data_IF_601642511788
#
_entry.id   IF_601642511788
#
_cell.length_a   1.000
_cell.length_b   1.000
_cell.length_c   1.000
_cell.angle_alpha   90.00
_cell.angle_beta   90.00
_cell.angle_gamma   90.00
#
_symmetry.space_group_name_H-M   'P 1'
#
loop_
_entity.id
_entity.type
_entity.pdbx_description
1 polymer ?
#
# COMPACT_ATOMS: atom_id res chain seq x y z
N UNK A 1 -1.08 -20.74 -7.64
CA UNK A 1 -1.36 -19.80 -6.65
C UNK A 1 -2.05 -18.88 -6.73
N UNK A 2 -3.35 -18.97 -5.93
CA UNK A 2 -4.83 -17.51 -6.42
C UNK A 2 -4.19 -16.42 -6.42
N UNK A 3 -4.55 -15.52 -7.54
CA UNK A 3 -4.43 -13.78 -7.63
C UNK A 3 -2.83 -13.97 -8.00
N UNK A 4 -1.39 -14.45 -7.55
CA UNK A 4 0.04 -14.19 -7.95
C UNK A 4 -0.26 -13.64 -9.53
N UNK A 5 -0.83 -14.77 -10.60
CA UNK A 5 -0.92 -14.38 -11.87
C UNK A 5 -1.61 -12.75 -12.04
N UNK A 6 -2.10 -11.80 -11.54
CA UNK A 6 -2.62 -10.38 -11.11
C UNK A 6 -1.35 -9.34 -11.01
N UNK A 7 -0.10 -9.94 -10.36
CA UNK A 7 1.20 -9.08 -10.25
C UNK A 7 1.92 -9.47 -11.55
N UNK A 8 1.98 -10.25 -11.98
CA UNK A 8 2.59 -10.30 -13.91
C UNK A 8 4.72 -9.83 -13.48
N UNK A 9 5.01 -10.11 -14.30
CA UNK A 9 6.00 -9.98 -14.69
C UNK A 9 7.47 -11.15 -13.32
N UNK A 10 8.51 -9.65 -12.99
CA UNK A 10 9.04 -10.70 -12.63
C UNK A 10 9.04 -10.86 -11.26
N UNK A 11 7.94 -10.79 -10.29
CA UNK A 11 7.22 -11.01 -9.46
C UNK A 11 6.07 -12.24 -9.15
N UNK A 12 6.04 -12.25 -10.55
CA UNK A 12 4.92 -13.51 -10.73
C UNK A 12 6.32 -14.79 -11.41
N UNK A 13 7.48 -14.45 -11.56
CA UNK A 13 8.44 -15.47 -12.05
C UNK A 13 9.39 -15.48 -10.52
N UNK A 14 9.63 -14.82 -9.57
CA UNK A 14 9.80 -15.08 -8.25
C UNK A 14 9.29 -15.83 -7.32
N UNK A 15 7.46 -16.09 -7.55
CA UNK A 15 6.58 -16.51 -6.83
C UNK A 15 6.24 -18.00 -7.39
N UNK A 16 6.68 -18.21 -8.62
CA UNK A 16 7.02 -19.82 -9.28
C UNK A 16 7.87 -20.35 -9.07
N UNK A 17 8.97 -19.89 -8.83
CA UNK A 17 10.59 -20.37 -9.04
C UNK A 17 10.92 -20.60 -7.03
N UNK A 18 9.72 -19.86 -6.28
CA UNK A 18 10.07 -20.09 -4.93
C UNK A 18 10.77 -19.53 -4.59
N UNK A 19 11.69 -18.46 -4.83
CA UNK A 19 12.69 -17.70 -4.23
C UNK A 19 12.87 -17.28 -2.83
N UNK A 20 13.41 -18.18 -1.81
CA UNK A 20 13.69 -17.53 -0.50
C UNK A 20 13.66 -16.16 -0.26
N UNK A 21 14.19 -15.32 -0.84
CA UNK A 21 14.30 -13.82 -0.83
C UNK A 21 12.71 -13.01 -0.91
N UNK A 22 12.27 -14.21 -1.94
CA UNK A 22 10.63 -13.48 -2.13
C UNK A 22 9.78 -13.58 -1.44
N UNK A 23 9.40 -15.24 -1.11
CA UNK A 23 9.19 -15.54 0.55
C UNK A 23 9.27 -14.47 1.62
N UNK A 24 10.47 -14.02 2.10
CA UNK A 24 10.50 -13.37 3.14
C UNK A 24 10.48 -12.12 2.63
N UNK A 25 9.69 -12.09 1.55
CA UNK A 25 10.03 -10.29 1.85
C UNK A 25 8.52 -10.31 1.56
N UNK A 26 7.51 -11.13 0.92
CA UNK A 26 5.76 -11.62 0.93
C UNK A 26 5.63 -11.64 2.35
N UNK A 27 6.35 -11.98 3.38
CA UNK A 27 6.09 -12.65 4.79
C UNK A 27 6.53 -11.19 5.39
N UNK A 28 7.28 -10.62 5.08
CA UNK A 28 8.04 -9.16 6.19
C UNK A 28 6.58 -8.41 5.65
N UNK A 29 6.20 -8.22 4.31
CA UNK A 29 5.11 -7.08 3.84
C UNK A 29 3.67 -7.43 4.32
N UNK A 30 3.27 -8.67 4.63
CA UNK A 30 2.38 -9.65 5.75
C UNK A 30 2.37 -8.97 6.98
N UNK A 31 3.29 -8.66 7.64
CA UNK A 31 3.90 -8.37 8.84
C UNK A 31 3.27 -7.06 9.03
N UNK A 32 4.14 -6.16 7.85
CA UNK A 32 3.89 -4.45 8.13
C UNK A 32 2.59 -4.35 7.60
N UNK A 33 1.63 -5.05 6.85
CA UNK A 33 0.71 -5.13 6.89
C UNK A 33 -0.28 -5.09 8.12
N UNK A 34 -0.18 -5.90 8.99
CA UNK A 34 -0.74 -6.31 10.32
C UNK A 34 -0.49 -5.50 11.18
N UNK A 35 0.78 -4.80 11.12
CA UNK A 35 1.45 -3.98 11.91
C UNK A 35 0.70 -2.35 11.86
N UNK A 36 0.27 -2.12 10.45
CA UNK A 36 -0.50 -1.11 9.77
C UNK A 36 -2.21 -1.04 10.59
N UNK A 37 -2.23 -2.29 10.58
CA UNK A 37 -3.97 -2.62 11.03
C UNK A 37 -3.85 -2.03 12.13
N UNK A 38 -3.01 -2.82 13.30
CA UNK A 38 -2.72 -2.35 14.47
C UNK A 38 -2.67 -1.30 15.27
N UNK A 39 -1.78 0.11 14.17
CA UNK A 39 -1.48 1.19 14.35
C UNK A 39 -2.72 1.77 14.71
N UNK A 40 -3.55 1.53 13.31
CA UNK A 40 -5.01 1.75 13.27
C UNK A 40 -5.82 2.02 14.44
N UNK A 41 -5.92 0.72 14.74
CA UNK A 41 -6.77 0.37 16.59
C UNK A 41 -6.22 1.68 17.29
N UNK A 42 -5.14 2.15 17.38
CA UNK A 42 -4.45 3.40 18.28
C UNK A 42 -4.84 4.50 18.26
N UNK A 43 -5.45 4.49 17.01
CA UNK A 43 -6.06 5.59 16.86
C UNK A 43 -7.74 5.57 17.22
N UNK A 44 -8.05 4.86 18.12
CA UNK A 44 -9.65 5.05 18.48
C UNK A 44 -9.85 5.37 19.53
N UNK A 45 -8.35 5.85 20.20
CA UNK A 45 -8.42 5.81 22.28
C UNK A 45 -7.68 7.17 21.82
N UNK A 46 -7.86 8.06 22.78
CA UNK A 46 -7.03 9.02 23.76
C UNK A 46 -6.05 8.57 24.09
N UNK A 47 -4.69 9.41 23.74
CA UNK A 47 -3.87 9.17 24.52
C UNK A 47 -3.07 10.50 25.26
N UNK A 48 -1.65 10.33 25.88
CA UNK A 48 -1.40 11.52 25.85
C UNK A 48 -0.83 12.79 24.61
N UNK A 49 -0.97 13.90 25.31
CA UNK A 49 -0.78 14.63 23.86
C UNK A 49 0.32 14.71 23.53
N UNK A 50 1.44 13.95 23.72
CA UNK A 50 2.76 13.47 23.02
C UNK A 50 2.39 12.42 21.96
N UNK A 51 1.80 11.31 23.14
CA UNK A 51 1.64 10.10 21.93
C UNK A 51 0.31 10.45 20.70
N UNK A 52 -0.30 11.54 21.07
CA UNK A 52 -1.39 11.23 20.16
C UNK A 52 -1.04 12.34 18.52
N UNK A 53 -0.37 13.35 19.38
CA UNK A 53 0.90 14.05 18.26
C UNK A 53 1.58 12.93 17.07
N UNK A 54 2.39 12.35 17.69
CA UNK A 54 3.15 11.14 17.18
C UNK A 54 2.17 10.55 16.01
N UNK A 55 0.85 9.89 16.77
CA UNK A 55 0.19 8.75 16.06
C UNK A 55 -0.40 9.66 14.84
N UNK A 56 -0.64 10.70 14.93
CA UNK A 56 -1.44 11.76 14.03
C UNK A 56 -0.26 12.23 12.76
N UNK A 57 0.97 12.42 13.57
CA UNK A 57 2.22 12.50 12.10
C UNK A 57 2.61 11.26 11.05
N UNK A 58 2.44 9.85 12.25
CA UNK A 58 2.90 8.47 11.66
C UNK A 58 1.80 8.22 10.78
N UNK A 59 0.07 8.88 11.08
CA UNK A 59 -0.59 8.21 10.14
C UNK A 59 -0.80 9.23 8.77
N UNK A 60 -0.48 10.17 8.84
CA UNK A 60 -0.30 10.80 7.32
C UNK A 60 0.32 10.58 6.80
N UNK A 61 1.80 10.67 7.74
CA UNK A 61 2.98 10.12 6.80
C UNK A 61 2.68 8.74 6.15
N UNK A 62 2.67 8.00 6.91
CA UNK A 62 2.30 6.63 6.10
C UNK A 62 0.78 6.57 5.06
N UNK A 63 -0.07 7.18 5.16
CA UNK A 63 -1.07 7.65 4.30
C UNK A 63 -0.63 8.25 3.13
N UNK A 64 0.27 9.50 3.01
CA UNK A 64 1.18 10.03 1.99
C UNK A 64 1.51 9.02 1.33
N UNK A 65 2.81 8.19 1.87
CA UNK A 65 3.71 7.34 1.30
C UNK A 65 2.76 6.39 0.81
N UNK A 66 1.81 5.82 1.08
CA UNK A 66 0.97 4.91 0.46
C UNK A 66 0.01 5.27 -0.86
N UNK A 67 -0.43 6.49 -0.66
CA UNK A 67 -0.92 7.11 -1.53
C UNK A 67 -0.20 7.32 -2.70
N UNK A 68 0.96 8.09 -2.23
CA UNK A 68 1.97 8.86 -3.56
C UNK A 68 2.20 7.31 -4.04
N UNK A 69 2.66 6.09 -3.23
CA UNK A 69 3.50 4.88 -3.83
C UNK A 69 2.34 4.14 -5.38
N UNK A 70 0.98 3.85 -4.53
CA UNK A 70 0.26 3.73 -5.66
C UNK A 70 -0.05 4.34 -7.28
N UNK A 71 0.20 6.34 -6.34
CA UNK A 71 -0.11 6.94 -7.81
C UNK A 71 0.84 6.72 -8.52
N UNK A 72 2.26 6.45 -8.51
CA UNK A 72 3.51 6.38 -9.12
C UNK A 72 3.44 5.13 -9.78
N UNK A 73 2.88 3.69 -9.28
CA UNK A 73 2.67 2.75 -9.78
C UNK A 73 1.82 2.88 -11.49
N UNK A 74 0.61 4.15 -10.76
CA UNK A 74 -0.48 4.36 -12.08
C UNK A 74 0.43 4.58 -13.21
N UNK A 75 0.96 5.46 -12.82
CA UNK A 75 1.50 6.67 -13.54
C UNK A 75 2.64 5.47 -14.47
N UNK A 76 3.63 4.49 -13.93
CA UNK A 76 4.58 4.16 -14.65
C UNK A 76 3.63 2.70 -15.21
N UNK A 77 2.77 2.27 -15.18
CA UNK A 77 1.67 0.98 -15.87
C UNK A 77 0.95 2.25 -16.98
N UNK A 78 0.82 3.20 -17.07
CA UNK A 78 -0.18 4.02 -17.94
C UNK A 78 1.34 4.39 -19.29
N UNK A 79 2.19 4.61 -18.68
CA UNK A 79 3.20 4.63 -19.96
C UNK A 79 3.44 3.38 -20.23
N UNK A 80 3.45 2.06 -19.69
CA UNK A 80 3.58 1.08 -20.12
C UNK A 80 3.14 0.43 -21.45
N UNK A 81 1.61 0.74 -20.81
CA UNK A 81 0.65 0.54 -21.49
C UNK A 81 0.19 1.54 -22.72
N UNK A 82 1.16 2.29 -22.88
CA UNK A 82 1.24 3.22 -24.09
C UNK A 82 2.62 3.05 -24.95
N UNK A 83 3.32 1.79 -24.20
CA UNK A 83 4.52 1.49 -25.35
C UNK A 83 5.50 2.70 -24.76
N UNK A 84 5.03 3.33 -23.81
CA UNK A 84 6.49 4.50 -23.17
C UNK A 84 7.36 3.88 -22.76
N UNK A 85 7.41 3.35 -21.49
CA UNK A 85 8.08 2.23 -20.69
C UNK A 85 8.18 0.85 -20.95
N UNK A 86 9.56 -0.33 -20.96
CA UNK A 86 9.21 -1.09 -21.52
C UNK A 86 9.50 -2.20 -20.24
N UNK A 87 8.05 -2.32 -19.72
CA UNK A 87 8.00 -3.43 -18.21
C UNK A 87 7.68 -4.86 -18.80
N UNK A 88 8.33 -5.86 -18.16
CA UNK A 88 8.05 -7.13 -18.76
C UNK A 88 6.43 -7.25 -17.74
N UNK A 89 5.48 -6.72 -18.41
CA UNK A 89 4.19 -7.18 -17.65
C UNK A 89 3.15 -7.49 -18.51
N UNK A 90 2.08 -8.54 -18.36
CA UNK A 90 1.20 -9.00 -19.44
C UNK A 90 -0.04 -8.54 -19.23
N UNK A 91 -0.52 -8.55 -20.44
CA UNK A 91 -1.94 -7.36 -20.60
C UNK A 91 -2.87 -7.73 -19.28
N UNK A 92 -3.00 -8.76 -18.93
CA UNK A 92 -4.18 -9.57 -17.65
C UNK A 92 -3.44 -8.84 -16.43
N UNK A 93 -1.99 -9.11 -15.79
CA UNK A 93 -1.52 -8.06 -14.64
C UNK A 93 -1.90 -7.03 -15.15
N UNK A 94 -1.40 -6.25 -16.07
CA UNK A 94 -1.34 -4.74 -16.44
C UNK A 94 -2.83 -4.23 -16.08
N UNK A 95 -4.02 -5.08 -16.44
CA UNK A 95 -5.41 -4.37 -15.96
C UNK A 95 -5.72 -4.50 -14.62
N UNK A 96 -5.49 -5.98 -13.59
CA UNK A 96 -5.29 -5.70 -12.66
C UNK A 96 -4.89 -4.99 -11.90
N UNK A 97 -3.47 -4.64 -12.31
CA UNK A 97 -2.94 -3.60 -11.51
C UNK A 97 -3.66 -2.20 -11.42
N UNK A 98 -4.10 -1.62 -12.46
CA UNK A 98 -4.50 -0.38 -12.88
C UNK A 98 -6.05 -0.11 -12.71
N UNK A 99 -6.71 -1.08 -12.13
CA UNK A 99 -8.14 -1.09 -11.52
C UNK A 99 -7.96 -1.41 -10.49
N UNK A 100 -7.57 -2.75 -9.95
CA UNK A 100 -7.52 -3.35 -8.74
C UNK A 100 -6.47 -2.97 -7.69
N UNK A 101 -5.26 -3.18 -7.94
CA UNK A 101 -3.86 -2.73 -7.19
C UNK A 101 -3.80 -1.51 -6.38
N UNK A 102 -3.33 -1.17 -7.80
CA UNK A 102 -2.84 0.04 -7.41
C UNK A 102 -3.89 1.45 -7.07
N UNK A 103 -5.27 1.74 -7.11
CA UNK A 103 -6.37 2.02 -6.63
C UNK A 103 -6.55 1.50 -5.24
N UNK A 104 -6.31 0.43 -4.71
CA UNK A 104 -5.97 -0.23 -3.43
C UNK A 104 -5.34 0.37 -2.91
N UNK A 105 -4.25 0.21 -2.75
CA UNK A 105 -3.20 1.04 -2.63
C UNK A 105 -3.23 2.65 -2.49
N UNK A 106 -3.80 3.42 -3.01
CA UNK A 106 -4.39 4.75 -3.21
C UNK A 106 -5.22 4.57 -2.13
N UNK A 107 -6.73 4.33 -1.90
CA UNK A 107 -7.42 3.88 -1.17
C UNK A 107 -7.09 4.23 0.28
N UNK A 108 -6.11 2.98 0.57
CA UNK A 108 -5.55 2.47 1.57
C UNK A 108 -4.59 4.09 2.64
N UNK A 109 -3.92 4.78 1.73
CA UNK A 109 -3.53 5.66 1.95
C UNK A 109 -4.32 6.97 1.86
N UNK A 110 -5.41 7.13 1.73
CA UNK A 110 -6.26 8.16 1.96
C UNK A 110 -7.23 7.90 3.06
N UNK A 111 -7.06 6.33 3.27
CA UNK A 111 -8.16 6.19 4.46
C UNK A 111 -7.48 6.54 5.81
N UNK A 112 -6.19 6.30 5.51
CA UNK A 112 -5.08 6.81 6.69
C UNK A 112 -5.19 8.29 6.88
N UNK A 113 -5.43 8.88 5.98
CA UNK A 113 -5.17 10.46 6.09
C UNK A 113 -6.34 10.98 6.64
N UNK A 114 -7.78 10.34 6.27
CA UNK A 114 -8.99 10.93 7.05
C UNK A 114 -9.12 9.93 8.40
N UNK A 115 -8.54 8.95 8.70
CA UNK A 115 -8.70 8.42 9.84
C UNK A 115 -7.68 9.46 11.05
N UNK A 116 -6.17 9.72 10.82
CA UNK A 116 -5.27 10.91 11.07
C UNK A 116 -6.39 12.16 11.43
N UNK A 117 -7.34 12.96 10.60
CA UNK A 117 -7.77 13.88 10.68
C UNK A 117 -9.20 13.82 11.75
N UNK A 118 -9.87 12.36 11.64
CA UNK A 118 -11.02 12.33 12.68
C UNK A 118 -10.17 12.31 13.87
N UNK A 119 -9.38 11.99 14.19
CA UNK A 119 -8.13 11.28 15.47
C UNK A 119 -7.90 12.35 16.01
N UNK A 120 -6.81 13.48 15.14
CA UNK A 120 -6.93 14.81 15.53
C UNK A 120 -8.19 15.65 16.22
N UNK A 121 -9.42 15.66 15.54
CA UNK A 121 -10.91 16.20 15.73
C UNK A 121 -11.00 15.82 16.95
N UNK A 122 -11.27 14.37 17.40
CA UNK A 122 -11.85 13.97 18.52
C UNK A 122 -11.14 13.92 19.65
N UNK A 123 -9.44 14.04 19.44
CA UNK A 123 -8.40 14.45 20.78
C UNK A 123 -8.50 15.96 21.19
N UNK A 124 -8.93 17.01 20.30
CA UNK A 124 -9.10 18.57 20.32
C UNK A 124 -10.32 18.58 21.47
N UNK A 125 -11.68 17.38 21.28
CA UNK A 125 -13.18 18.09 21.42
C UNK A 125 -12.87 17.78 23.04
#
# INVERSE_FOLDING_TARGET
MIGVNTLGGFIYDQAVEREASFIAMVWFTGFVKLGGGLFLLLLLKRWSTMTNRILYFLAILAGIALFLYGLANVISLVFAGMGLLSLQIDDFALRWRLFFWEPFWMLGGALFILAAFKFNREVKS
#
